data_IF_420049159890
#
_entry.id   IF_420049159890
#
_cell.length_a   1.000
_cell.length_b   1.000
_cell.length_c   1.000
_cell.angle_alpha   90.00
_cell.angle_beta   90.00
_cell.angle_gamma   90.00
#
_symmetry.space_group_name_H-M   'P 1'
#
loop_
_entity.id
_entity.type
_entity.pdbx_description
1 polymer ?
#
# COMPACT_ATOMS: atom_id res chain seq x y z
N UNK A 1 -8.49 15.08 14.28
CA UNK A 1 -8.73 14.75 12.67
C UNK A 1 -8.00 13.44 12.82
N UNK A 2 -8.17 12.60 12.14
CA UNK A 2 -7.31 11.42 12.39
C UNK A 2 -7.43 11.25 10.37
N UNK A 3 -5.91 11.53 10.07
CA UNK A 3 -5.80 11.11 8.46
C UNK A 3 -5.29 10.20 8.52
N UNK A 4 -5.47 9.16 7.20
CA UNK A 4 -5.10 7.94 6.38
C UNK A 4 -3.89 7.49 6.62
N UNK A 5 -2.79 8.33 6.37
CA UNK A 5 -1.36 8.42 6.54
C UNK A 5 -1.01 8.09 7.98
N UNK A 6 -1.65 8.71 8.79
CA UNK A 6 -1.72 8.65 9.97
C UNK A 6 -1.61 7.58 11.06
N UNK A 7 -2.41 6.95 10.19
CA UNK A 7 -3.42 5.43 11.07
C UNK A 7 -2.22 4.44 10.95
N UNK A 8 -2.24 3.94 12.16
CA UNK A 8 -1.07 2.39 12.45
C UNK A 8 -0.82 1.38 11.08
N UNK A 9 -2.09 1.44 10.59
CA UNK A 9 -2.58 0.42 9.55
C UNK A 9 -2.22 0.40 8.32
N UNK A 10 -1.94 1.92 8.12
CA UNK A 10 -1.66 2.15 6.60
C UNK A 10 0.08 2.92 6.62
N UNK A 11 0.59 2.79 8.02
CA UNK A 11 1.90 2.71 7.86
C UNK A 11 2.45 1.33 7.65
N UNK A 12 2.33 0.56 8.27
CA UNK A 12 2.47 -0.56 8.42
C UNK A 12 2.40 -1.43 6.95
N UNK A 13 1.19 -1.16 6.47
CA UNK A 13 0.78 -1.57 5.36
C UNK A 13 1.55 -1.10 4.13
N UNK A 14 2.17 0.14 4.10
CA UNK A 14 3.36 0.93 3.51
C UNK A 14 4.44 0.33 3.52
N UNK A 15 5.28 0.12 4.93
CA UNK A 15 6.57 -0.64 5.25
C UNK A 15 6.66 -1.73 4.56
N UNK A 16 5.54 -2.85 4.47
CA UNK A 16 5.48 -3.50 4.28
C UNK A 16 5.74 -4.03 2.33
N UNK A 17 5.12 -2.91 1.77
CA UNK A 17 4.80 -3.05 0.04
C UNK A 17 6.13 -3.00 0.19
N UNK A 18 6.77 -1.84 0.90
CA UNK A 18 8.73 -1.31 0.63
C UNK A 18 9.21 -2.44 0.63
N UNK A 19 9.39 -3.74 1.84
CA UNK A 19 9.82 -4.44 2.02
C UNK A 19 9.64 -5.55 0.83
N UNK A 20 8.47 -5.65 0.52
CA UNK A 20 7.92 -6.61 -0.88
C UNK A 20 8.83 -6.09 -2.13
N UNK A 21 8.95 -4.93 -2.39
CA UNK A 21 9.26 -4.52 -3.31
C UNK A 21 11.09 -3.99 -3.11
N UNK A 22 11.49 -3.95 -2.34
CA UNK A 22 13.27 -4.58 -2.17
C UNK A 22 13.68 -5.75 -2.35
N UNK A 23 13.07 -6.68 -2.12
CA UNK A 23 12.62 -7.91 -2.53
C UNK A 23 12.54 -8.73 -3.89
N UNK A 24 11.35 -8.03 -4.24
CA UNK A 24 11.34 -8.20 -5.37
C UNK A 24 11.98 -8.01 -6.68
N UNK A 25 12.20 -8.75 -7.68
CA UNK A 25 13.34 -8.04 -8.95
C UNK A 25 12.49 -8.48 -10.65
N UNK A 26 12.93 -7.43 -11.26
CA UNK A 26 12.00 -7.48 -12.45
C UNK A 26 10.89 -7.03 -12.53
N UNK A 27 10.07 -7.43 -13.32
CA UNK A 27 9.08 -7.07 -13.57
C UNK A 27 7.64 -6.92 -12.51
N UNK A 28 8.00 -7.86 -11.04
CA UNK A 28 7.28 -7.93 -9.82
C UNK A 28 7.60 -6.53 -9.22
N UNK A 29 9.03 -6.12 -9.12
CA UNK A 29 9.46 -5.02 -8.86
C UNK A 29 8.73 -3.86 -9.21
N UNK A 30 8.46 -3.58 -10.14
CA UNK A 30 7.68 -2.59 -10.95
C UNK A 30 5.97 -2.45 -10.78
N UNK A 31 5.73 -3.63 -10.32
CA UNK A 31 4.31 -4.15 -10.01
C UNK A 31 4.20 -3.94 -8.89
N UNK A 32 5.30 -4.05 -7.66
CA UNK A 32 4.86 -3.31 -6.68
C UNK A 32 5.52 -2.26 -6.35
N UNK A 33 5.71 -1.39 -7.38
CA UNK A 33 6.37 -0.17 -7.17
C UNK A 33 5.48 0.81 -7.69
N UNK A 34 4.15 0.25 -8.76
CA UNK A 34 2.89 1.03 -9.12
C UNK A 34 2.22 1.06 -7.89
N UNK A 35 2.14 -0.01 -7.31
CA UNK A 35 0.74 -0.37 -6.11
C UNK A 35 1.37 0.67 -4.95
N UNK A 36 2.85 0.70 -4.74
CA UNK A 36 3.14 2.06 -3.68
C UNK A 36 2.94 3.18 -4.06
N UNK A 37 2.94 3.37 -5.53
CA UNK A 37 2.64 4.85 -5.68
C UNK A 37 1.35 4.82 -5.49
N UNK A 38 0.23 4.32 -5.72
CA UNK A 38 -1.41 4.44 -6.01
C UNK A 38 -1.25 4.28 -4.61
N UNK A 39 -0.95 3.76 -3.95
CA UNK A 39 -1.48 3.60 -2.08
C UNK A 39 -0.70 5.47 -1.74
N UNK A 40 0.14 5.98 -2.32
CA UNK A 40 0.81 7.15 -1.80
C UNK A 40 0.05 8.00 -2.53
N UNK A 41 -0.86 7.93 -3.46
CA UNK A 41 -1.52 8.62 -4.26
C UNK A 41 -2.89 8.54 -3.18
N UNK A 42 -3.09 7.90 -2.74
CA UNK A 42 -4.99 7.00 -2.22
C UNK A 42 -4.63 7.97 -0.50
N UNK A 43 -2.82 7.83 0.28
CA UNK A 43 -3.21 8.39 1.18
C UNK A 43 -3.01 10.19 1.01
N UNK A 44 -2.78 10.96 0.01
CA UNK A 44 -2.48 12.53 -0.29
C UNK A 44 -4.01 12.49 -0.26
N UNK A 45 -4.95 11.73 -0.86
CA UNK A 45 -6.23 12.39 -1.50
C UNK A 45 -6.77 12.30 -0.43
N UNK A 46 -6.35 11.99 0.82
CA UNK A 46 -7.14 11.93 2.22
C UNK A 46 -8.63 11.21 2.36
N UNK A 47 -8.88 10.39 1.51
CA UNK A 47 -9.93 9.93 0.95
C UNK A 47 -10.05 8.23 1.59
N UNK A 48 -10.51 7.78 3.28
CA UNK A 48 -10.03 6.66 3.75
C UNK A 48 -10.96 5.64 3.00
N UNK A 49 -12.22 5.49 1.68
CA UNK A 49 -12.47 4.82 1.44
C UNK A 49 -11.37 4.34 -0.19
N UNK A 50 -10.74 5.01 -0.65
CA UNK A 50 -9.89 5.22 -1.64
C UNK A 50 -8.61 4.49 -1.44
N UNK A 51 -8.60 4.62 -0.13
CA UNK A 51 -7.25 4.19 0.86
C UNK A 51 -7.47 2.69 1.12
N UNK A 52 -8.54 2.49 1.52
CA UNK A 52 -8.88 0.78 2.04
C UNK A 52 -9.23 0.24 1.03
N UNK A 53 -10.10 0.46 -0.58
CA UNK A 53 -9.89 -0.34 -1.61
C UNK A 53 -8.46 -0.64 -1.95
N UNK A 54 -7.34 0.65 -2.49
CA UNK A 54 -6.39 -0.01 -2.79
C UNK A 54 -5.36 -0.58 -1.77
N UNK A 55 -5.69 -0.67 -0.71
CA UNK A 55 -4.76 -1.44 0.51
C UNK A 55 -5.89 -2.93 0.21
N UNK A 56 -6.87 -2.72 -0.05
CA UNK A 56 -7.70 -4.48 -0.15
C UNK A 56 -7.10 -5.08 -1.46
N UNK A 57 -7.01 -4.39 -2.45
CA UNK A 57 -6.07 -4.69 -4.06
C UNK A 57 -5.26 -4.92 -3.98
N UNK A 58 -4.55 -4.52 -3.57
CA UNK A 58 -2.75 -4.46 -3.24
C UNK A 58 -2.92 -6.27 -2.01
N UNK A 59 -3.68 -5.92 -1.11
CA UNK A 59 -3.21 -7.09 0.01
C UNK A 59 -3.51 -8.52 -1.21
N UNK A 60 -4.72 -8.45 -1.45
CA UNK A 60 -4.98 -9.44 -1.85
C UNK A 60 -3.82 -9.63 -3.74
N UNK A 61 -3.61 -8.83 -4.03
CA UNK A 61 -2.74 -8.92 -5.23
C UNK A 61 -1.16 -9.39 -5.06
N UNK A 62 -0.56 -9.08 -3.82
CA UNK A 62 0.52 -9.75 -3.12
C UNK A 62 0.28 -10.38 -1.90
N UNK A 63 -0.76 -11.27 -2.07
CA UNK A 63 -0.88 -12.18 -0.66
C UNK A 63 -0.75 -11.61 0.57
N UNK A 64 -0.73 -10.29 0.23
CA UNK A 64 -0.53 -9.06 2.27
C UNK A 64 -1.33 -9.80 3.01
N UNK A 65 -1.04 -10.61 3.71
CA UNK A 65 -2.27 -10.94 5.51
C UNK A 65 -1.93 -9.41 6.20
N UNK A 66 -2.99 -8.75 6.21
CA UNK A 66 -2.72 -7.93 7.24
C UNK A 66 -3.83 -7.83 8.96
N UNK A 67 -3.19 -8.17 10.03
CA UNK A 67 -3.86 -8.29 10.85
C UNK A 67 -4.74 -7.46 10.88
#
# INVERSE_FOLDING_TARGET
KIYPRDMLINRTFKAKLEELWARALGDEREEIGRVITDFDAALQSNDMARVDEVRRRASDYLAIEIP
#
